data_IF_722522923834
#
_entry.id   IF_722522923834
#
_cell.length_a   1.000
_cell.length_b   1.000
_cell.length_c   1.000
_cell.angle_alpha   90.00
_cell.angle_beta   90.00
_cell.angle_gamma   90.00
#
_symmetry.space_group_name_H-M   'P 1'
#
loop_
_entity.id
_entity.type
_entity.pdbx_description
1 polymer ?
#
# COMPACT_ATOMS: atom_id res chain seq x y z
N UNK A 1 7.36 -17.45 -5.89
CA UNK A 1 7.94 -17.65 -7.43
C UNK A 1 8.81 -16.45 -7.72
N UNK A 2 9.70 -16.57 -8.72
CA UNK A 2 10.87 -16.01 -9.04
C UNK A 2 10.80 -15.78 -10.28
N UNK A 3 10.73 -14.46 -11.18
CA UNK A 3 11.02 -14.26 -12.32
C UNK A 3 11.55 -13.19 -12.89
N UNK A 4 12.43 -13.21 -13.94
CA UNK A 4 14.06 -12.87 -14.55
C UNK A 4 12.55 -11.69 -15.71
N UNK A 5 12.55 -10.77 -15.61
CA UNK A 5 12.49 -9.67 -16.40
C UNK A 5 13.51 -8.86 -17.64
N UNK A 6 13.88 -9.59 -18.89
CA UNK A 6 14.85 -9.20 -19.08
C UNK A 6 14.04 -8.76 -20.76
N UNK A 7 14.13 -7.37 -20.84
CA UNK A 7 13.37 -6.89 -22.08
C UNK A 7 11.32 -6.95 -22.51
N UNK A 8 10.84 -6.76 -21.17
CA UNK A 8 9.74 -6.41 -21.14
C UNK A 8 9.32 -5.31 -20.74
N UNK A 9 8.75 -4.32 -21.74
CA UNK A 9 8.21 -2.94 -22.10
C UNK A 9 7.44 -2.28 -21.34
N UNK A 10 8.00 -1.37 -20.38
CA UNK A 10 7.35 -0.67 -19.25
C UNK A 10 7.47 -1.51 -18.00
N UNK A 11 8.67 -2.89 -17.91
CA UNK A 11 8.55 -3.37 -16.37
C UNK A 11 10.69 -3.29 -16.46
N UNK A 12 10.77 -2.75 -15.07
CA UNK A 12 12.26 -2.53 -14.82
C UNK A 12 12.80 -3.84 -15.00
N UNK A 13 14.32 -3.77 -15.82
CA UNK A 13 14.78 -4.54 -16.00
C UNK A 13 15.64 -5.79 -14.43
N UNK A 14 15.23 -6.78 -14.17
CA UNK A 14 15.40 -7.50 -13.06
C UNK A 14 14.67 -8.64 -12.53
N UNK A 15 14.67 -8.81 -11.30
CA UNK A 15 14.68 -10.05 -10.67
C UNK A 15 13.23 -9.68 -9.80
N UNK A 16 12.26 -10.32 -10.45
CA UNK A 16 10.49 -9.83 -9.19
C UNK A 16 10.21 -11.20 -8.73
N UNK A 17 10.09 -11.31 -7.18
CA UNK A 17 10.21 -12.62 -5.99
C UNK A 17 8.54 -11.67 -5.93
N UNK A 18 7.43 -12.92 -5.94
CA UNK A 18 6.37 -12.88 -5.89
C UNK A 18 5.99 -14.21 -4.42
N UNK A 19 5.12 -14.08 -3.60
CA UNK A 19 4.67 -14.68 -2.48
C UNK A 19 3.46 -14.14 -2.54
N UNK A 20 2.87 -15.11 -1.99
CA UNK A 20 1.50 -15.05 -1.52
C UNK A 20 0.64 -16.35 -0.47
N UNK A 21 0.48 -15.71 0.73
CA UNK A 21 -0.29 -17.23 1.65
C UNK A 21 -1.81 -16.56 2.00
N UNK A 22 -2.65 -17.80 2.44
CA UNK A 22 -3.61 -17.77 2.50
C UNK A 22 -4.02 -18.33 3.74
N UNK A 23 -4.56 -17.82 4.81
CA UNK A 23 -5.09 -18.43 5.89
C UNK A 23 -6.70 -18.47 6.03
N UNK A 24 -7.73 -19.45 6.24
CA UNK A 24 -9.00 -19.33 6.50
C UNK A 24 -9.48 -18.74 8.48
N UNK A 25 -10.22 -17.61 8.14
CA UNK A 25 -10.37 -17.06 9.21
C UNK A 25 -12.33 -17.29 9.66
N UNK A 26 -12.59 -17.61 11.09
CA UNK A 26 -13.97 -17.44 10.84
C UNK A 26 -14.53 -15.97 11.68
N UNK A 27 -14.26 -15.29 10.39
CA UNK A 27 -14.74 -13.69 11.20
C UNK A 27 -15.23 -13.17 9.40
N UNK A 28 -16.55 -12.20 10.01
CA UNK A 28 -16.77 -11.60 8.81
C UNK A 28 -15.70 -10.68 7.67
N UNK A 29 -15.83 -10.79 6.82
CA UNK A 29 -14.87 -10.32 5.62
C UNK A 29 -14.36 -8.45 5.67
N UNK A 30 -16.04 -7.93 6.13
CA UNK A 30 -15.44 -6.39 6.23
C UNK A 30 -14.86 -6.10 8.00
N UNK A 31 -15.03 -7.07 8.77
CA UNK A 31 -14.51 -7.18 10.00
C UNK A 31 -12.69 -7.28 9.80
N UNK A 32 -12.28 -7.95 8.96
CA UNK A 32 -11.03 -8.30 8.71
C UNK A 32 -10.59 -6.88 7.75
N UNK A 33 -11.16 -6.76 7.35
CA UNK A 33 -11.13 -5.36 5.82
C UNK A 33 -11.06 -4.14 6.93
N UNK A 34 -11.81 -4.08 7.95
CA UNK A 34 -11.64 -2.83 8.82
C UNK A 34 -10.55 -2.68 9.81
N UNK A 35 -9.61 -3.76 9.27
CA UNK A 35 -8.67 -4.56 10.83
C UNK A 35 -7.23 -3.96 10.00
N UNK A 36 -7.06 -3.79 8.87
CA UNK A 36 -6.26 -3.92 7.53
C UNK A 36 -5.76 -2.44 7.98
N UNK A 37 -6.17 -1.58 7.72
CA UNK A 37 -5.96 -0.05 7.62
C UNK A 37 -5.83 0.83 8.95
N UNK A 38 -5.86 0.11 9.48
CA UNK A 38 -5.44 0.78 11.16
C UNK A 38 -4.34 1.32 11.36
N UNK A 39 -4.08 2.22 12.19
CA UNK A 39 -3.27 3.69 11.81
C UNK A 39 -1.90 2.73 12.68
N UNK A 40 -2.07 1.66 12.94
CA UNK A 40 -0.95 1.08 13.43
C UNK A 40 -0.11 -0.31 12.83
N UNK A 41 -1.20 -0.43 11.77
CA UNK A 41 -0.92 -1.91 10.87
C UNK A 41 -0.69 -1.79 9.60
N UNK A 42 0.15 -0.85 9.30
CA UNK A 42 0.85 -0.48 7.61
C UNK A 42 2.27 -1.74 7.92
N UNK A 43 1.71 -2.94 7.44
CA UNK A 43 2.54 -4.14 7.37
C UNK A 43 4.29 -3.63 6.75
N UNK A 44 4.20 -2.49 5.88
CA UNK A 44 5.66 -2.17 5.59
C UNK A 44 6.04 -1.23 6.72
N UNK A 45 5.43 -0.86 7.98
CA UNK A 45 5.67 0.08 8.64
C UNK A 45 7.04 0.25 9.26
N UNK A 46 7.48 -1.03 9.61
CA UNK A 46 8.82 -1.74 10.25
C UNK A 46 8.41 -1.17 11.90
N UNK A 47 7.91 -0.44 12.47
CA UNK A 47 8.06 -0.30 13.78
C UNK A 47 8.17 1.65 14.00
N UNK A 48 8.36 1.93 12.51
CA UNK A 48 8.15 3.82 12.12
C UNK A 48 6.59 3.80 12.18
N UNK A 49 7.17 5.37 12.60
CA UNK A 49 5.82 6.60 13.00
C UNK A 49 5.32 6.89 11.74
N UNK A 50 3.78 6.41 11.11
CA UNK A 50 3.20 6.57 10.23
C UNK A 50 2.52 8.00 10.43
N UNK A 51 2.67 8.51 9.00
CA UNK A 51 1.72 9.95 8.63
C UNK A 51 1.38 9.88 7.78
N UNK A 52 -0.07 9.93 7.91
CA UNK A 52 -1.16 10.02 6.32
C UNK A 52 -0.91 11.41 5.60
N UNK A 53 0.07 11.34 4.73
CA UNK A 53 0.14 12.58 4.07
C UNK A 53 -1.09 13.57 2.95
N UNK A 54 -1.61 12.41 2.34
CA UNK A 54 -3.14 12.35 1.94
C UNK A 54 -4.09 11.57 1.31
N UNK A 55 -5.48 11.61 1.64
CA UNK A 55 -6.30 10.74 1.49
C UNK A 55 -7.47 11.52 0.64
N UNK A 56 -7.97 10.24 0.04
CA UNK A 56 -8.77 10.37 -1.49
C UNK A 56 -9.68 9.65 -1.24
N UNK A 57 -10.70 10.14 -0.49
CA UNK A 57 -12.41 9.04 -0.64
C UNK A 57 -13.07 8.35 -1.81
N UNK A 58 -12.72 6.80 -2.41
CA UNK A 58 -13.10 6.70 -3.52
C UNK A 58 -14.19 5.32 -3.85
N UNK A 59 -14.87 6.36 -3.84
CA UNK A 59 -16.81 5.82 -4.26
C UNK A 59 -17.57 6.18 -2.83
N UNK A 60 -18.19 5.04 -2.67
CA UNK A 60 -19.40 5.07 -1.81
C UNK A 60 -19.56 4.66 -0.80
N UNK A 61 -18.60 3.44 -0.19
CA UNK A 61 -18.35 2.76 1.22
C UNK A 61 -17.51 3.54 1.68
N UNK A 62 -17.34 4.15 2.80
CA UNK A 62 -16.51 4.83 3.59
C UNK A 62 -14.87 4.46 4.04
N UNK A 63 -14.83 3.10 3.74
CA UNK A 63 -13.44 2.00 3.20
C UNK A 63 -12.99 2.46 1.84
N UNK A 64 -13.89 2.80 1.09
CA UNK A 64 -12.55 2.71 -0.49
C UNK A 64 -12.07 4.36 0.16
N UNK A 65 -10.99 4.24 -0.09
CA UNK A 65 -9.79 5.49 -0.26
C UNK A 65 -8.41 4.55 -1.34
N UNK A 66 -8.14 6.09 -1.51
CA UNK A 66 -6.37 6.16 -1.85
C UNK A 66 -5.87 6.59 -0.19
N UNK A 67 -4.30 6.25 0.07
CA UNK A 67 -4.19 6.89 1.14
C UNK A 67 -2.37 7.02 0.78
N UNK A 68 -2.20 8.27 0.70
CA UNK A 68 -0.35 8.67 0.69
C UNK A 68 -0.03 8.57 2.08
N UNK A 69 0.81 7.74 2.34
CA UNK A 69 1.50 7.45 3.73
C UNK A 69 3.05 7.63 3.67
N UNK A 70 3.53 8.31 4.42
CA UNK A 70 4.85 8.17 5.01
C UNK A 70 5.10 8.04 6.23
N UNK A 71 6.32 6.67 6.22
CA UNK A 71 6.70 6.00 7.21
C UNK A 71 8.37 6.79 7.72
N UNK A 72 8.23 7.29 9.20
CA UNK A 72 8.86 8.42 10.12
C UNK A 72 10.08 7.11 11.00
N UNK A 73 11.07 6.66 10.28
CA UNK A 73 11.97 5.47 11.37
C UNK A 73 12.60 6.78 11.93
N UNK A 74 12.24 6.46 13.33
CA UNK A 74 13.72 7.44 13.95
C UNK A 74 14.62 6.71 13.90
N UNK A 75 15.99 7.54 13.46
CA UNK A 75 16.91 6.95 12.78
C UNK A 75 17.98 6.60 11.64
N UNK A 76 16.51 6.93 10.54
CA UNK A 76 17.06 6.81 9.30
C UNK A 76 16.72 8.07 8.73
N UNK A 77 17.66 9.04 8.59
CA UNK A 77 17.55 10.13 7.47
C UNK A 77 16.50 10.04 6.03
N UNK A 78 15.56 10.90 6.29
CA UNK A 78 14.59 11.21 5.53
C UNK A 78 14.05 9.95 4.41
N UNK A 79 13.60 9.07 4.73
CA UNK A 79 13.15 7.81 3.80
C UNK A 79 12.64 8.89 2.96
N UNK A 80 13.15 8.38 1.45
CA UNK A 80 12.22 9.09 0.49
C UNK A 80 11.36 8.72 -0.56
N UNK A 81 10.59 7.30 -0.03
CA UNK A 81 9.62 6.53 -0.23
C UNK A 81 8.42 6.69 0.75
N UNK A 82 7.34 6.87 0.45
CA UNK A 82 5.64 6.81 0.37
C UNK A 82 5.28 5.29 0.01
N UNK A 83 4.23 5.07 1.18
CA UNK A 83 3.33 4.09 0.72
C UNK A 83 2.48 5.11 0.08
N UNK A 84 2.05 4.24 -0.86
CA UNK A 84 0.35 4.27 -1.68
C UNK A 84 -0.06 3.19 -1.34
N UNK A 85 -1.51 3.57 -0.86
CA UNK A 85 -2.36 2.27 -0.71
C UNK A 85 -3.75 2.59 -0.86
N UNK A 86 -4.29 1.98 -1.63
CA UNK A 86 -5.36 1.59 -2.08
C UNK A 86 -6.57 0.80 -1.24
N UNK A 87 -7.46 1.12 -0.69
CA UNK A 87 -8.55 0.38 -0.39
C UNK A 87 -9.73 -0.10 -1.03
N UNK A 88 -10.04 -1.25 -1.24
CA UNK A 88 -11.65 -1.22 -1.60
C UNK A 88 -12.65 -2.55 -0.99
N UNK A 89 -13.68 -2.17 -0.85
CA UNK A 89 -14.23 -3.02 -0.05
C UNK A 89 -15.94 -3.07 -0.86
N UNK A 90 -16.48 -3.94 -1.43
CA UNK A 90 -17.77 -3.95 -1.78
C UNK A 90 -18.72 -5.37 -1.44
N UNK A 91 -19.71 -5.81 -2.28
CA UNK A 91 -20.56 -6.47 -1.88
C UNK A 91 -19.67 -8.40 -1.98
N UNK A 92 -18.54 -8.24 -3.01
CA UNK A 92 -18.46 -9.38 -3.67
C UNK A 92 -16.71 -10.05 -2.95
N UNK A 93 -15.99 -8.81 -3.11
CA UNK A 93 -14.91 -8.36 -2.85
C UNK A 93 -14.24 -7.29 -1.98
N UNK A 94 -13.13 -7.65 -0.85
CA UNK A 94 -12.46 -6.53 -0.04
C UNK A 94 -11.08 -6.45 -0.14
N UNK A 95 -10.24 -5.97 -0.54
CA UNK A 95 -8.72 -5.79 -0.37
C UNK A 95 -7.95 -4.39 -0.33
N UNK A 96 -7.14 -4.71 0.08
CA UNK A 96 -6.05 -3.34 0.46
C UNK A 96 -4.36 -3.73 -0.03
N UNK A 97 -4.30 -2.68 -1.20
CA UNK A 97 -3.18 -2.88 -1.64
C UNK A 97 -2.31 -1.74 -1.60
N UNK A 98 -0.77 -2.14 -1.62
CA UNK A 98 0.47 -1.16 -1.16
C UNK A 98 1.40 -1.21 -2.06
N UNK A 99 2.27 -0.30 -2.27
CA UNK A 99 3.30 0.00 -3.16
C UNK A 99 3.86 0.90 -2.47
N UNK A 100 5.45 1.03 -2.81
CA UNK A 100 6.71 2.00 -2.26
C UNK A 100 6.20 2.67 -3.53
N UNK A 101 6.66 4.10 -3.42
CA UNK A 101 6.55 5.34 -4.20
C UNK A 101 7.86 6.60 -3.71
N UNK A 102 8.47 6.79 -5.26
CA UNK A 102 9.37 8.12 -4.56
C UNK A 102 8.59 9.31 -3.92
N UNK A 103 9.05 10.01 -3.36
CA UNK A 103 8.48 11.43 -3.30
C UNK A 103 8.70 12.28 -4.24
N UNK A 104 10.09 12.22 -4.67
CA UNK A 104 10.29 12.68 -5.81
C UNK A 104 9.21 12.68 -7.02
N UNK A 105 8.79 11.14 -7.50
CA UNK A 105 8.03 10.71 -8.31
C UNK A 105 6.86 11.59 -8.20
N UNK A 106 6.27 11.05 -6.84
CA UNK A 106 4.99 11.49 -6.54
C UNK A 106 4.67 13.14 -6.35
N UNK A 107 5.78 13.85 -6.01
CA UNK A 107 5.37 15.25 -6.23
C UNK A 107 5.49 15.48 -8.00
N UNK A 108 6.11 15.28 -8.85
CA UNK A 108 5.87 15.26 -10.13
C UNK A 108 4.29 15.00 -10.26
N UNK A 109 3.64 13.97 -10.18
CA UNK A 109 2.21 13.15 -10.03
C UNK A 109 1.46 14.14 -10.17
N UNK A 110 1.42 14.75 -8.50
CA UNK A 110 0.63 15.77 -7.45
C UNK A 110 0.93 17.26 -8.64
N UNK A 111 1.89 17.29 -8.84
CA UNK A 111 1.83 18.86 -9.51
C UNK A 111 1.60 19.45 -11.07
N UNK A 112 1.50 18.10 -11.67
CA UNK A 112 1.27 18.36 -13.04
C UNK A 112 2.63 18.46 -13.68
#
# INVERSE_FOLDING_TARGET
MTSKSVDDPGRPSGIVLSAATSSWLPVLPKRIFNFLPDENTYILSNGGVVQEMAHIANGRDTGNCISLIRVNITNSSQSNMLILQESCIDQTTSFVIYALVDIVTMNIVLNG
#
